data_IF_946284485474
#
_entry.id   IF_946284485474
#
_cell.length_a   1.000
_cell.length_b   1.000
_cell.length_c   1.000
_cell.angle_alpha   90.00
_cell.angle_beta   90.00
_cell.angle_gamma   90.00
#
_symmetry.space_group_name_H-M   'P 1'
#
loop_
_entity.id
_entity.type
_entity.pdbx_description
1 polymer ?
#
# COMPACT_ATOMS: atom_id res chain seq x y z
N UNK A 1 -27.83 18.24 -6.24
CA UNK A 1 -27.86 17.87 -4.88
C UNK A 1 -26.42 17.42 -5.09
N UNK A 2 -25.39 18.86 -5.02
CA UNK A 2 -24.12 17.62 -4.81
C UNK A 2 -23.85 17.32 -3.48
N UNK A 3 -23.60 16.11 -3.68
CA UNK A 3 -23.09 15.31 -2.34
C UNK A 3 -21.68 15.68 -1.85
N UNK A 4 -21.51 16.40 -0.56
CA UNK A 4 -20.09 16.56 0.07
C UNK A 4 -19.46 16.15 0.05
N UNK A 5 -18.15 15.71 0.28
CA UNK A 5 -16.69 15.07 0.56
C UNK A 5 -16.94 14.75 1.88
N UNK A 6 -17.24 13.23 2.56
CA UNK A 6 -17.29 12.39 3.68
C UNK A 6 -17.55 11.54 3.91
N UNK A 7 -18.08 11.02 4.58
CA UNK A 7 -17.85 9.30 5.13
C UNK A 7 -19.40 8.89 5.04
N UNK A 8 -19.90 7.56 4.11
CA UNK A 8 -20.44 6.99 3.19
C UNK A 8 -20.78 5.83 3.07
N UNK A 9 -21.95 5.42 3.81
CA UNK A 9 -22.06 3.46 3.50
C UNK A 9 -22.06 3.09 2.43
N UNK A 10 -21.41 2.37 1.31
CA UNK A 10 -21.69 1.80 0.09
C UNK A 10 -21.69 0.25 0.35
N UNK A 11 -22.55 -0.61 -0.90
CA UNK A 11 -22.83 -1.86 -1.16
C UNK A 11 -22.64 -2.14 -2.35
N UNK A 12 -21.01 -2.59 -2.35
CA UNK A 12 -20.85 -2.91 -4.04
C UNK A 12 -21.40 -4.15 -4.79
N UNK A 13 -21.49 -5.31 -3.30
CA UNK A 13 -22.19 -6.37 -3.88
C UNK A 13 -23.62 -6.60 -3.95
N UNK A 14 -24.04 -5.79 -3.29
CA UNK A 14 -25.59 -5.44 -3.95
C UNK A 14 -26.08 -6.38 -2.34
N UNK A 15 -28.01 -7.05 -2.87
CA UNK A 15 -28.02 -8.34 -2.02
C UNK A 15 -28.65 -7.73 -0.30
N UNK A 16 -27.51 -8.20 0.59
CA UNK A 16 -27.77 -8.13 1.86
C UNK A 16 -27.57 -6.88 2.45
N UNK A 17 -27.92 -5.81 2.49
CA UNK A 17 -27.48 -4.82 3.05
C UNK A 17 -27.13 -4.65 4.17
N UNK A 18 -27.24 -5.65 5.22
CA UNK A 18 -26.25 -5.69 6.49
C UNK A 18 -24.79 -5.83 6.29
N UNK A 19 -24.31 -6.27 4.81
CA UNK A 19 -22.96 -6.37 4.94
C UNK A 19 -22.34 -5.28 3.86
N UNK A 20 -23.09 -4.19 4.09
CA UNK A 20 -21.94 -2.95 3.51
C UNK A 20 -21.42 -2.43 4.66
N UNK A 21 -20.65 -1.50 4.30
CA UNK A 21 -19.37 -1.06 4.54
C UNK A 21 -19.37 0.58 4.81
N UNK A 22 -18.99 1.72 5.65
CA UNK A 22 -18.50 3.22 5.75
C UNK A 22 -17.13 3.08 5.27
N UNK A 23 -17.31 4.02 4.14
CA UNK A 23 -15.77 4.48 3.23
C UNK A 23 -16.18 6.01 3.28
N UNK A 24 -14.72 6.84 2.85
CA UNK A 24 -14.35 7.58 2.76
C UNK A 24 -14.86 8.31 1.10
N UNK A 25 -16.26 9.12 0.76
CA UNK A 25 -16.45 9.15 -0.60
C UNK A 25 -15.50 10.58 -1.10
N UNK A 26 -14.77 10.85 -1.89
CA UNK A 26 -14.47 12.03 -2.87
C UNK A 26 -15.16 12.22 -4.13
N UNK A 27 -15.78 13.02 -3.83
CA UNK A 27 -17.09 13.64 -4.55
C UNK A 27 -16.46 14.51 -5.77
N UNK A 28 -15.08 15.14 -5.33
CA UNK A 28 -14.84 15.93 -5.38
C UNK A 28 -13.30 15.28 -6.91
N UNK A 29 -13.04 14.17 -6.80
CA UNK A 29 -12.13 13.65 -7.64
C UNK A 29 -12.65 12.61 -8.32
N UNK A 30 -13.88 12.89 -9.00
CA UNK A 30 -15.21 12.29 -9.55
C UNK A 30 -15.58 10.64 -9.07
N UNK A 31 -15.52 11.03 -7.52
CA UNK A 31 -16.71 10.10 -6.73
C UNK A 31 -15.36 8.65 -6.37
N UNK A 32 -14.27 8.82 -5.82
CA UNK A 32 -13.31 8.04 -5.47
C UNK A 32 -14.28 7.51 -4.31
N UNK A 33 -14.31 5.83 -3.80
CA UNK A 33 -14.15 5.52 -2.54
C UNK A 33 -13.14 5.19 -2.07
N UNK A 34 -12.68 5.78 -1.27
CA UNK A 34 -11.39 5.35 -0.62
C UNK A 34 -11.86 4.06 0.98
N UNK A 35 -10.83 3.68 0.94
CA UNK A 35 -10.73 2.47 2.43
C UNK A 35 -9.26 2.96 2.49
N UNK A 36 -8.99 2.11 4.10
CA UNK A 36 -7.72 1.93 4.80
C UNK A 36 -7.41 0.80 5.12
N UNK A 37 -5.74 0.82 5.11
CA UNK A 37 -5.09 0.67 6.14
C UNK A 37 -5.83 -0.32 7.46
N UNK A 38 -5.50 -1.48 7.82
CA UNK A 38 -5.56 -2.07 8.89
C UNK A 38 -4.80 -1.54 10.28
N UNK A 39 -4.90 -0.77 11.38
CA UNK A 39 -4.11 -0.01 12.38
C UNK A 39 -3.01 -0.34 12.52
N UNK A 40 -2.69 -1.73 12.42
CA UNK A 40 -1.78 -3.04 12.71
C UNK A 40 -0.76 -2.72 11.72
N UNK A 41 -0.67 -2.29 10.48
CA UNK A 41 -0.17 -2.35 9.19
C UNK A 41 -0.47 -0.97 9.12
N UNK A 42 -0.87 0.15 9.57
CA UNK A 42 -0.71 1.35 9.24
C UNK A 42 0.52 1.73 9.82
N UNK A 43 1.23 1.82 10.47
CA UNK A 43 2.35 1.68 10.72
C UNK A 43 3.44 0.58 11.96
N UNK A 44 4.29 0.37 10.78
CA UNK A 44 4.93 -0.96 11.28
C UNK A 44 6.52 -0.44 11.88
N UNK A 45 6.84 -0.85 12.94
CA UNK A 45 8.27 -0.34 13.40
C UNK A 45 9.43 -1.46 12.80
N UNK A 46 10.37 -0.90 12.01
CA UNK A 46 11.26 -2.23 11.24
C UNK A 46 12.35 -2.24 12.66
N UNK A 47 12.22 -1.89 13.90
CA UNK A 47 13.17 -2.07 14.61
C UNK A 47 13.28 -3.40 14.96
N UNK A 48 12.30 -4.24 15.15
CA UNK A 48 11.98 -5.42 15.27
C UNK A 48 12.49 -6.17 14.06
N UNK A 49 13.13 -5.85 12.84
CA UNK A 49 13.69 -6.37 11.66
C UNK A 49 14.94 -7.14 11.75
N UNK A 50 15.61 -6.62 12.86
CA UNK A 50 17.41 -7.14 12.75
C UNK A 50 17.66 -8.60 12.43
N UNK A 51 16.43 -9.11 12.45
CA UNK A 51 17.00 -11.10 12.41
C UNK A 51 16.21 -11.27 11.06
N UNK A 52 15.77 -10.26 10.10
CA UNK A 52 14.93 -10.52 8.99
C UNK A 52 15.89 -10.81 8.13
N UNK A 53 15.00 -12.17 6.90
CA UNK A 53 15.78 -11.68 5.83
C UNK A 53 15.45 -10.40 4.89
N UNK A 54 16.60 -10.33 4.18
CA UNK A 54 16.18 -9.38 3.03
C UNK A 54 15.48 -10.17 1.86
N UNK A 55 15.32 -9.25 0.88
CA UNK A 55 14.56 -10.25 -0.03
C UNK A 55 13.21 -11.37 -0.03
N UNK A 56 12.72 -11.07 1.46
CA UNK A 56 11.59 -11.65 1.39
C UNK A 56 10.00 -11.35 1.75
N UNK A 57 9.40 -11.62 1.49
CA UNK A 57 7.74 -11.04 1.32
C UNK A 57 7.50 -10.61 3.20
N UNK A 58 7.24 -9.27 3.50
CA UNK A 58 6.90 -8.87 4.85
C UNK A 58 6.22 -10.17 5.78
N UNK A 59 5.01 -10.31 5.00
CA UNK A 59 3.92 -11.47 5.73
C UNK A 59 4.47 -12.65 6.21
N UNK A 60 6.29 -12.73 5.71
CA UNK A 60 7.20 -13.91 6.20
C UNK A 60 8.20 -13.44 7.43
N UNK A 61 7.98 -12.62 7.21
CA UNK A 61 8.58 -12.11 8.89
C UNK A 61 8.34 -12.65 9.98
N UNK A 62 8.78 -12.85 11.27
CA UNK A 62 8.44 -13.37 12.50
C UNK A 62 7.39 -12.61 13.32
N UNK A 63 7.28 -11.19 12.87
CA UNK A 63 5.99 -10.35 12.99
C UNK A 63 5.20 -9.77 12.01
N UNK A 64 5.60 -10.66 11.26
CA UNK A 64 4.94 -9.84 9.74
C UNK A 64 3.73 -10.59 9.57
N UNK A 65 2.64 -10.07 8.34
CA UNK A 65 1.38 -10.26 8.15
C UNK A 65 1.00 -10.13 7.09
N UNK A 66 0.00 -10.62 6.22
CA UNK A 66 -0.11 -9.54 5.10
C UNK A 66 -1.37 -8.61 5.37
N UNK A 67 -1.09 -7.57 4.50
CA UNK A 67 -2.00 -6.29 4.28
C UNK A 67 -3.44 -6.27 4.75
N UNK A 68 -4.41 -5.50 5.30
CA UNK A 68 -6.02 -5.65 5.51
C UNK A 68 -6.27 -4.49 5.28
N UNK A 69 -7.59 -4.59 5.00
CA UNK A 69 -8.19 -3.11 5.13
C UNK A 69 -9.19 -2.82 5.92
N UNK A 70 -9.65 -1.69 6.44
CA UNK A 70 -10.59 -1.30 7.04
C UNK A 70 -11.44 -0.28 6.37
N UNK A 71 -12.64 -0.51 7.07
CA UNK A 71 -14.12 0.49 6.81
C UNK A 71 -13.53 1.62 7.93
N UNK A 72 -14.33 2.95 7.49
CA UNK A 72 -14.22 4.41 8.55
C UNK A 72 -14.74 4.23 9.85
N UNK A 73 -15.28 2.66 10.18
CA UNK A 73 -15.40 2.56 11.50
C UNK A 73 -14.29 1.58 12.26
N UNK A 74 -13.86 0.87 11.84
CA UNK A 74 -12.57 0.12 11.47
C UNK A 74 -12.73 -1.06 11.74
N UNK A 75 -13.98 -1.57 11.20
CA UNK A 75 -14.33 -3.35 10.51
C UNK A 75 -13.58 -3.61 9.22
N UNK A 76 -13.13 -4.99 9.65
CA UNK A 76 -12.04 -5.40 8.43
C UNK A 76 -13.40 -5.74 6.91
N UNK A 77 -12.83 -5.04 6.03
CA UNK A 77 -13.92 -5.22 5.13
C UNK A 77 -13.85 -6.81 4.04
N UNK A 78 -14.93 -7.48 4.08
CA UNK A 78 -15.25 -8.46 3.06
C UNK A 78 -14.36 -9.00 1.65
N UNK A 79 -13.90 -9.66 1.51
CA UNK A 79 -13.02 -9.72 0.73
C UNK A 79 -14.35 -9.97 -1.17
N UNK A 80 -15.16 -10.13 -0.68
CA UNK A 80 -16.63 -9.92 -1.69
C UNK A 80 -16.96 -8.64 -2.23
N UNK A 81 -16.88 -7.97 -1.05
CA UNK A 81 -17.15 -6.53 -1.09
C UNK A 81 -16.45 -5.67 -1.58
N UNK A 82 -14.69 -6.09 -1.88
CA UNK A 82 -13.50 -5.48 -1.97
C UNK A 82 -13.37 -6.04 -3.62
N UNK A 83 -13.85 -6.90 -4.18
CA UNK A 83 -14.16 -7.75 -5.36
C UNK A 83 -15.01 -7.14 -6.12
N UNK A 84 -16.42 -6.47 -5.52
CA UNK A 84 -17.33 -6.08 -6.70
C UNK A 84 -17.04 -4.41 -6.23
N UNK A 85 -16.16 -3.85 -5.53
CA UNK A 85 -15.55 -2.40 -5.17
C UNK A 85 -14.88 -2.47 -6.48
N UNK A 86 -13.56 -3.10 -6.77
CA UNK A 86 -12.66 -3.75 -8.21
C UNK A 86 -13.73 -3.78 -9.20
N UNK A 87 -14.74 -4.27 -9.85
CA UNK A 87 -15.08 -4.84 -10.64
C UNK A 87 -15.76 -3.12 -11.17
N UNK A 88 -16.49 -2.30 -10.33
CA UNK A 88 -17.07 -1.30 -10.36
C UNK A 88 -16.20 0.24 -10.51
N UNK A 89 -14.39 0.13 -10.47
CA UNK A 89 -13.64 1.07 -10.45
C UNK A 89 -13.32 1.00 -12.28
N UNK A 90 -12.76 2.19 -12.69
CA UNK A 90 -12.27 2.41 -14.18
C UNK A 90 -10.48 2.54 -13.33
N UNK A 91 -10.29 3.03 -12.85
CA UNK A 91 -8.53 2.98 -11.82
C UNK A 91 -8.87 3.26 -10.37
N UNK A 92 -7.36 2.65 -10.13
CA UNK A 92 -7.02 2.89 -8.35
C UNK A 92 -6.10 3.27 -8.13
N UNK A 93 -5.76 4.49 -7.09
CA UNK A 93 -5.12 4.56 -6.81
C UNK A 93 -4.64 4.40 -4.73
N UNK A 94 -3.02 3.84 -4.64
CA UNK A 94 -2.51 3.61 -3.34
C UNK A 94 -1.57 4.10 -3.13
N UNK A 95 -1.18 5.18 -2.30
CA UNK A 95 0.15 5.37 -2.33
C UNK A 95 0.77 4.84 -0.97
N UNK A 96 2.01 3.96 -0.82
CA UNK A 96 3.04 3.44 0.03
C UNK A 96 3.99 4.41 0.46
N UNK A 97 4.37 3.88 1.95
CA UNK A 97 5.38 5.67 2.60
C UNK A 97 6.01 4.34 3.30
N UNK A 98 7.83 4.31 2.43
CA UNK A 98 8.69 3.86 3.45
C UNK A 98 9.71 4.81 4.09
N UNK A 99 9.53 4.75 5.26
CA UNK A 99 10.58 5.48 5.77
C UNK A 99 11.87 4.56 6.04
N UNK A 100 13.02 5.27 5.71
CA UNK A 100 14.26 4.66 5.88
C UNK A 100 15.55 5.36 6.62
N UNK A 101 16.48 4.60 6.90
CA UNK A 101 17.41 5.28 7.96
C UNK A 101 18.29 4.13 7.41
N UNK A 102 19.36 4.74 6.34
CA UNK A 102 20.56 3.77 5.83
C UNK A 102 19.95 3.19 4.60
N UNK A 103 18.98 3.20 4.41
CA UNK A 103 18.24 1.87 3.59
C UNK A 103 18.18 2.65 2.17
N UNK A 104 17.75 2.08 1.03
CA UNK A 104 17.68 2.57 -0.11
C UNK A 104 16.08 2.18 -0.63
N UNK A 105 14.67 2.69 -1.35
CA UNK A 105 13.30 2.36 -1.51
C UNK A 105 13.00 2.25 -2.71
N UNK A 106 13.75 2.86 -3.74
CA UNK A 106 13.25 2.62 -5.14
C UNK A 106 14.22 3.08 -5.67
N UNK A 107 15.23 4.24 -6.09
CA UNK A 107 16.40 4.49 -6.65
C UNK A 107 16.74 4.45 -5.98
N UNK A 108 19.00 4.02 -6.41
CA UNK A 108 19.93 4.43 -5.57
C UNK A 108 21.04 4.92 -6.52
N UNK A 109 20.93 6.39 -5.53
CA UNK A 109 21.72 7.63 -6.60
C UNK A 109 23.16 6.68 -6.64
N UNK A 110 23.71 5.92 -5.44
CA UNK A 110 25.57 5.65 -6.12
C UNK A 110 25.67 4.51 -7.04
N UNK A 111 24.92 4.35 -7.66
CA UNK A 111 24.91 3.13 -8.02
C UNK A 111 24.17 3.23 -9.73
N UNK A 112 23.26 4.38 -9.83
CA UNK A 112 22.08 4.39 -10.63
C UNK A 112 21.57 3.44 -10.50
N UNK A 113 20.53 2.64 -10.33
CA UNK A 113 19.96 1.55 -10.19
C UNK A 113 18.91 1.62 -9.24
N UNK A 114 17.89 0.25 -9.61
CA UNK A 114 16.79 0.21 -9.05
C UNK A 114 16.84 -1.38 -8.52
N UNK A 115 17.90 -1.50 -8.58
CA UNK A 115 18.13 -3.40 -7.97
C UNK A 115 17.56 -3.47 -6.29
N UNK A 116 17.51 -2.34 -5.99
CA UNK A 116 17.08 -2.75 -4.21
C UNK A 116 15.47 -1.47 -4.06
N UNK A 117 14.65 -1.55 -5.41
CA UNK A 117 13.54 -0.69 -5.30
C UNK A 117 12.64 -1.89 -4.76
N UNK A 118 11.66 -1.06 -3.75
CA UNK A 118 10.52 -2.38 -3.26
C UNK A 118 10.14 -2.75 -4.42
N UNK A 119 9.46 -4.31 -3.85
CA UNK A 119 8.68 -4.61 -4.14
C UNK A 119 7.03 -5.04 -3.69
N UNK A 120 6.00 -5.30 -4.45
CA UNK A 120 4.76 -5.23 -3.96
C UNK A 120 4.10 -6.60 -4.38
N UNK A 121 3.24 -7.34 -3.68
CA UNK A 121 2.23 -8.21 -4.38
C UNK A 121 1.02 -7.27 -4.28
N UNK A 122 0.07 -7.68 -5.31
CA UNK A 122 -1.03 -7.35 -5.77
C UNK A 122 -2.18 -8.34 -5.44
N UNK A 123 -3.54 -7.71 -5.05
CA UNK A 123 -4.65 -8.59 -4.78
C UNK A 123 -4.95 -9.69 -6.23
N UNK A 124 -4.45 -9.65 -7.05
CA UNK A 124 -4.32 -10.50 -8.18
C UNK A 124 -2.89 -11.62 -7.79
N UNK A 125 -2.14 -11.67 -7.03
CA UNK A 125 -0.95 -12.20 -6.92
C UNK A 125 0.13 -11.70 -7.28
N UNK A 126 0.25 -11.04 -8.24
CA UNK A 126 1.24 -10.30 -8.69
C UNK A 126 2.22 -9.73 -8.27
N UNK A 127 3.43 -10.09 -8.83
CA UNK A 127 4.70 -9.03 -8.62
C UNK A 127 4.98 -7.73 -8.86
N UNK A 128 4.82 -6.71 -8.57
CA UNK A 128 4.51 -5.57 -9.12
C UNK A 128 6.02 -4.69 -8.22
N UNK A 129 6.57 -4.60 -9.45
CA UNK A 129 8.45 -3.89 -9.60
C UNK A 129 8.55 -2.96 -10.22
N UNK A 130 9.45 -2.20 -10.12
CA UNK A 130 9.79 -1.01 -11.02
C UNK A 130 10.32 -1.42 -12.51
N UNK A 131 10.40 -2.72 -12.64
CA UNK A 131 10.16 -3.74 -14.03
C UNK A 131 9.53 -3.99 -14.62
N UNK A 132 8.60 -4.75 -14.12
CA UNK A 132 7.16 -4.89 -13.93
C UNK A 132 5.96 -4.01 -14.42
N UNK A 133 5.84 -3.19 -13.54
CA UNK A 133 4.67 -1.83 -13.40
C UNK A 133 5.16 -0.45 -13.36
N UNK A 134 4.87 -0.36 -15.01
CA UNK A 134 4.99 1.49 -15.41
C UNK A 134 4.23 2.63 -14.32
N UNK A 135 3.34 2.02 -13.63
CA UNK A 135 2.45 2.47 -12.96
C UNK A 135 2.85 2.99 -11.43
N UNK A 136 4.64 2.20 -11.56
CA UNK A 136 4.44 3.18 -9.83
C UNK A 136 5.43 4.42 -10.28
N UNK A 137 5.26 4.85 -9.07
CA UNK A 137 6.01 6.00 -9.54
C UNK A 137 6.35 7.17 -7.95
N UNK A 138 7.82 7.39 -8.16
CA UNK A 138 7.51 8.05 -6.72
C UNK A 138 7.48 9.21 -6.87
N UNK A 139 6.41 9.81 -5.49
CA UNK A 139 5.99 10.92 -5.62
C UNK A 139 7.16 12.13 -5.13
N UNK A 140 8.28 11.07 -3.80
CA UNK A 140 9.50 11.55 -2.98
C UNK A 140 10.16 10.32 -2.98
N UNK A 141 11.56 10.43 -3.44
CA UNK A 141 12.71 9.46 -2.77
C UNK A 141 13.58 9.97 -1.80
N UNK A 142 13.37 10.23 -0.91
CA UNK A 142 14.31 10.89 0.32
C UNK A 142 15.52 9.86 0.30
N UNK A 143 15.04 8.44 0.19
CA UNK A 143 15.71 7.14 0.03
C UNK A 143 16.98 6.63 -0.70
N UNK A 144 17.12 7.39 -1.58
CA UNK A 144 17.80 7.14 -2.80
C UNK A 144 19.45 7.50 -2.45
N UNK A 145 19.88 8.66 -1.50
CA UNK A 145 21.10 8.70 -1.13
C UNK A 145 21.32 7.45 -0.13
N UNK A 146 20.36 6.58 0.47
CA UNK A 146 21.00 5.64 1.37
C UNK A 146 21.54 6.18 2.60
N UNK A 147 21.49 7.45 3.31
CA UNK A 147 22.45 8.22 4.43
C UNK A 147 20.74 9.19 5.13
N UNK A 148 21.30 9.08 6.73
CA UNK A 148 20.63 9.59 7.37
C UNK A 148 19.07 8.59 7.31
N UNK A 149 17.89 9.82 8.39
CA UNK A 149 16.64 9.12 8.09
C UNK A 149 15.93 10.00 7.12
N UNK A 150 14.55 9.46 6.26
CA UNK A 150 14.26 9.65 5.40
C UNK A 150 13.18 9.14 5.13
N UNK A 151 12.18 9.37 4.23
CA UNK A 151 10.92 8.74 3.75
C UNK A 151 11.02 8.79 2.08
N UNK A 152 10.27 7.39 1.51
CA UNK A 152 10.36 7.39 0.03
C UNK A 152 8.75 7.13 -0.05
N UNK A 153 7.79 8.04 -0.76
CA UNK A 153 6.03 7.98 -0.83
C UNK A 153 6.16 7.32 -2.62
N UNK A 154 5.96 6.17 -2.55
CA UNK A 154 5.59 5.75 -4.00
C UNK A 154 4.18 5.19 -4.02
N UNK A 155 3.51 6.04 -5.09
CA UNK A 155 2.35 6.07 -5.78
C UNK A 155 2.01 4.89 -7.17
N UNK A 156 0.71 4.18 -6.82
CA UNK A 156 0.64 2.74 -7.90
C UNK A 156 -0.78 3.68 -8.14
N UNK A 157 -0.53 4.26 -9.41
CA UNK A 157 -2.15 4.87 -10.00
C UNK A 157 -1.90 4.24 -11.84
N UNK A 158 -3.38 3.03 -11.53
CA UNK A 158 -3.20 1.90 -12.60
C UNK A 158 -4.76 1.46 -13.26
N UNK A 159 -4.93 1.37 -14.44
CA UNK A 159 -6.29 1.09 -14.91
C UNK A 159 -6.41 -0.55 -14.24
N UNK A 160 -5.37 -1.39 -13.95
CA UNK A 160 -5.48 -2.46 -13.80
C UNK A 160 -5.74 -2.68 -12.06
N UNK A 161 -7.06 -2.54 -11.79
CA UNK A 161 -7.98 -2.58 -10.83
C UNK A 161 -7.72 -3.69 -9.52
N UNK A 162 -7.44 -4.76 -10.37
CA UNK A 162 -7.24 -6.10 -9.74
C UNK A 162 -6.14 -6.43 -9.34
N UNK A 163 -5.09 -5.62 -9.50
CA UNK A 163 -3.63 -5.32 -8.63
C UNK A 163 -3.88 -4.59 -7.42
N UNK A 164 -5.30 -3.57 -6.90
CA UNK A 164 -4.92 -3.45 -5.76
C UNK A 164 -6.14 -3.59 -4.90
N UNK A 165 -6.41 -3.16 -3.30
CA UNK A 165 -5.18 -2.83 -3.04
C UNK A 165 -4.44 -3.49 -2.47
N UNK A 166 -2.74 -3.47 -2.22
CA UNK A 166 -1.51 -4.05 -2.05
C UNK A 166 -2.35 -5.21 -0.81
N UNK A 167 -1.15 -6.24 -1.07
CA UNK A 167 -1.66 -7.41 -0.07
C UNK A 167 -0.10 -7.66 1.13
N UNK A 168 0.71 -7.28 0.22
CA UNK A 168 2.36 -7.49 0.94
C UNK A 168 3.34 -6.39 0.01
N UNK A 169 4.21 -6.47 1.10
CA UNK A 169 5.54 -5.73 0.11
C UNK A 169 6.68 -6.66 0.73
N UNK A 170 7.75 -6.58 -0.30
CA UNK A 170 8.97 -7.20 0.40
C UNK A 170 10.14 -5.91 0.12
N UNK A 171 11.15 -6.10 0.96
CA UNK A 171 12.19 -5.16 1.24
C UNK A 171 14.12 -5.59 0.88
N UNK A 172 14.00 -4.81 -0.09
CA UNK A 172 15.13 -5.42 -0.86
C UNK A 172 16.52 -4.80 -0.14
N UNK A 173 16.46 -3.76 0.73
CA UNK A 173 17.30 -3.03 1.86
C UNK A 173 16.74 -2.66 3.25
N UNK A 174 17.23 -2.82 3.92
CA UNK A 174 16.85 -2.54 5.38
C UNK A 174 18.30 -2.50 5.95
N UNK A 175 18.51 -2.06 7.13
CA UNK A 175 19.88 -1.81 7.81
C UNK A 175 19.31 -2.69 9.41
N UNK A 176 20.49 -3.01 10.01
CA UNK A 176 20.09 -4.03 11.15
C UNK A 176 20.20 -2.85 12.04
N UNK A 177 19.94 -1.58 12.57
CA UNK A 177 19.85 -0.49 12.90
C UNK A 177 18.47 0.58 12.28
N UNK A 178 17.62 0.54 12.41
CA UNK A 178 15.97 1.40 12.68
C UNK A 178 15.66 1.81 11.39
N UNK A 179 15.11 1.74 10.78
CA UNK A 179 13.89 2.79 9.84
C UNK A 179 12.47 2.16 10.81
N UNK A 180 11.43 3.11 10.22
CA UNK A 180 9.96 2.70 10.68
C UNK A 180 9.08 2.88 9.06
N UNK A 181 7.80 2.19 8.87
CA UNK A 181 7.31 2.73 7.98
C UNK A 181 5.91 2.84 7.97
N UNK A 182 5.14 3.67 7.17
CA UNK A 182 4.24 4.63 7.58
C UNK A 182 2.85 4.45 6.02
N UNK A 183 1.80 3.35 6.22
CA UNK A 183 1.25 3.59 4.82
C UNK A 183 0.51 4.52 4.88
#
# INVERSE_FOLDING_TARGET
MLLSLGKYWIDPNQGCTRDSFKVFCNFTAGGESCIFPSKDIEKVKMSSWSSEKRETWYSQFRSGRKFSYIDSEGNAIGIVQLTFLRLLSTYVQQNFTYHCHRSAAWHLTSSDSYQKALHFRGSNEEDLSFHTTPYIKALRDGCAMRKGTEKTVLEIYTPRVEQLPLTDAMFMDFGRTQPEIWF
#
